data_IF_861227830750
#
_entry.id   IF_861227830750
#
_cell.length_a   1.000
_cell.length_b   1.000
_cell.length_c   1.000
_cell.angle_alpha   90.00
_cell.angle_beta   90.00
_cell.angle_gamma   90.00
#
_symmetry.space_group_name_H-M   'P 1'
#
loop_
_entity.id
_entity.type
_entity.pdbx_description
1 polymer ?
#
# COMPACT_ATOMS: atom_id res chain seq x y z
N UNK A 1 8.69 8.42 2.61
CA UNK A 1 8.38 6.79 2.47
C UNK A 1 9.94 6.62 2.62
N UNK A 2 10.02 5.12 3.78
CA UNK A 2 11.07 4.62 3.85
C UNK A 2 12.01 3.63 2.66
N UNK A 3 13.52 3.89 2.68
CA UNK A 3 14.14 3.44 2.04
C UNK A 3 13.80 4.24 0.87
N UNK A 4 13.61 5.05 -0.16
CA UNK A 4 12.86 5.63 -0.79
C UNK A 4 14.05 7.25 -1.42
N UNK A 5 15.15 7.38 -1.36
CA UNK A 5 16.39 7.94 -0.96
C UNK A 5 16.16 9.03 -2.26
N UNK A 6 15.82 9.09 -3.42
CA UNK A 6 16.00 9.21 -4.66
C UNK A 6 14.61 9.74 -4.66
N UNK A 7 14.21 11.30 -5.97
CA UNK A 7 13.55 11.40 -6.68
C UNK A 7 13.64 11.76 -7.94
N UNK A 8 12.84 11.39 -8.68
CA UNK A 8 12.71 11.50 -10.29
C UNK A 8 12.66 12.58 -11.03
N UNK A 9 12.04 13.67 -10.31
CA UNK A 9 11.89 14.86 -10.60
C UNK A 9 13.22 15.88 -9.80
N UNK A 10 13.91 17.15 -10.61
CA UNK A 10 14.50 17.94 -10.12
C UNK A 10 14.00 19.14 -9.41
N UNK A 11 12.88 19.38 -9.63
CA UNK A 11 12.50 20.79 -9.43
C UNK A 11 12.27 20.75 -7.81
N UNK A 12 12.19 22.13 -7.47
CA UNK A 12 12.18 22.43 -5.77
C UNK A 12 10.79 21.70 -5.54
N UNK A 13 10.35 20.90 -4.38
CA UNK A 13 9.23 20.51 -3.17
C UNK A 13 8.39 21.81 -3.07
N UNK A 14 6.88 21.96 -3.48
CA UNK A 14 6.22 22.76 -2.81
C UNK A 14 6.12 22.77 -1.60
N UNK A 15 6.72 21.92 -1.03
CA UNK A 15 6.15 21.73 0.75
C UNK A 15 4.73 21.58 0.96
N UNK A 16 3.94 22.26 1.86
CA UNK A 16 2.56 21.83 2.35
C UNK A 16 1.81 20.61 3.15
N UNK A 17 0.82 20.72 3.92
CA UNK A 17 -0.18 19.94 3.89
C UNK A 17 -1.10 19.46 2.89
N UNK A 18 -1.22 18.32 3.41
CA UNK A 18 -2.79 17.58 2.92
C UNK A 18 -3.86 16.45 3.92
N UNK A 19 -4.56 16.84 3.39
CA UNK A 19 -6.09 15.97 4.12
C UNK A 19 -6.32 16.76 5.52
N UNK A 20 -6.10 17.68 5.46
CA UNK A 20 -6.36 18.54 6.96
C UNK A 20 -8.46 18.54 6.99
N UNK A 21 -8.93 18.05 6.08
CA UNK A 21 -10.30 18.07 5.96
C UNK A 21 -10.78 16.62 4.41
N UNK A 22 -11.85 16.30 4.76
CA UNK A 22 -11.61 15.05 4.21
C UNK A 22 -12.28 15.65 2.47
N UNK A 23 -12.70 17.00 2.48
CA UNK A 23 -12.38 17.66 1.17
C UNK A 23 -11.20 17.98 0.00
N UNK A 24 -10.26 17.94 1.11
CA UNK A 24 -9.00 18.28 0.55
C UNK A 24 -8.68 16.71 -0.33
N UNK A 25 -9.15 16.04 0.12
CA UNK A 25 -8.82 14.33 -0.72
C UNK A 25 -9.79 13.74 -1.05
N UNK A 26 -9.94 13.92 -2.60
CA UNK A 26 -11.15 13.13 -3.05
C UNK A 26 -10.46 12.70 -4.28
N UNK A 27 -11.18 11.17 -4.44
CA UNK A 27 -10.73 9.96 -5.04
C UNK A 27 -11.81 9.42 -5.88
N UNK A 28 -11.65 9.30 -7.01
CA UNK A 28 -13.16 8.67 -7.61
C UNK A 28 -12.42 7.48 -8.77
N UNK A 29 -12.95 6.28 -8.61
CA UNK A 29 -12.83 5.16 -9.28
C UNK A 29 -12.95 5.04 -10.77
N UNK A 30 -11.68 4.91 -11.58
CA UNK A 30 -11.81 4.84 -12.96
C UNK A 30 -12.25 3.37 -13.12
N UNK A 31 -13.55 2.57 -13.61
CA UNK A 31 -14.08 1.67 -13.58
C UNK A 31 -13.91 0.85 -14.64
N UNK A 32 -13.36 -0.48 -14.83
CA UNK A 32 -13.05 -1.59 -15.87
C UNK A 32 -14.75 -2.05 -16.41
N UNK A 33 -15.16 -2.49 -15.67
CA UNK A 33 -16.48 -2.78 -15.85
C UNK A 33 -17.66 -1.62 -15.63
N UNK A 34 -18.87 -1.18 -16.55
CA UNK A 34 -19.28 0.02 -16.75
C UNK A 34 -20.82 -1.64 -17.15
N UNK A 35 -21.76 -0.54 -16.02
CA UNK A 35 -23.17 -1.70 -15.88
C UNK A 35 -23.80 -1.33 -17.06
N UNK A 36 -24.20 -2.38 -18.02
CA UNK A 36 -25.16 -1.88 -19.20
C UNK A 36 -26.63 -1.58 -19.23
N UNK A 37 -27.06 -1.38 -18.01
CA UNK A 37 -28.60 -1.06 -17.96
C UNK A 37 -29.73 -2.19 -17.75
N UNK A 38 -29.44 -3.45 -18.41
CA UNK A 38 -29.84 -4.87 -17.47
C UNK A 38 -29.21 -5.93 -17.05
N UNK A 39 -29.77 -6.63 -16.52
CA UNK A 39 -29.41 -8.02 -15.53
C UNK A 39 -29.99 -8.16 -14.31
N UNK A 40 -29.16 -8.80 -13.80
CA UNK A 40 -29.93 -9.58 -12.61
C UNK A 40 -29.75 -9.01 -11.18
N UNK A 41 -28.00 -8.12 -11.17
CA UNK A 41 -27.52 -7.58 -10.18
C UNK A 41 -27.77 -5.39 -10.21
N UNK A 42 -27.70 -5.48 -9.43
CA UNK A 42 -28.24 -3.99 -9.57
C UNK A 42 -27.00 -3.03 -8.82
N UNK A 43 -26.02 -2.31 -9.33
CA UNK A 43 -24.90 -1.66 -9.40
C UNK A 43 -25.79 0.20 -8.65
N UNK A 44 -24.79 0.23 -7.88
CA UNK A 44 -25.07 1.70 -7.11
C UNK A 44 -24.03 2.80 -7.32
N UNK A 45 -23.38 4.09 -8.10
CA UNK A 45 -22.05 4.78 -8.05
C UNK A 45 -22.67 5.59 -6.78
N UNK A 46 -21.90 5.65 -5.61
CA UNK A 46 -22.26 6.24 -4.45
C UNK A 46 -20.93 6.41 -4.20
N UNK A 47 -21.09 7.59 -3.87
CA UNK A 47 -19.98 8.90 -3.06
C UNK A 47 -20.32 8.88 -1.56
N UNK A 48 -18.97 8.79 -0.87
CA UNK A 48 -19.23 8.29 0.89
C UNK A 48 -18.19 9.51 1.48
N UNK A 49 -18.27 9.80 2.41
CA UNK A 49 -17.57 10.90 3.06
C UNK A 49 -16.85 10.29 4.83
N UNK A 50 -15.98 10.28 4.85
CA UNK A 50 -15.27 9.64 5.97
C UNK A 50 -15.52 8.60 6.47
N UNK A 51 -15.61 7.57 5.20
CA UNK A 51 -16.09 5.90 5.68
C UNK A 51 -15.34 5.32 4.95
N UNK A 52 -14.88 3.72 5.41
CA UNK A 52 -14.21 2.72 4.82
C UNK A 52 -15.77 2.27 3.75
N UNK A 53 -15.04 1.43 2.67
CA UNK A 53 -16.20 1.02 1.77
C UNK A 53 -16.54 -0.52 2.14
N UNK A 54 -15.89 -0.68 3.08
CA UNK A 54 -16.57 -2.26 3.80
C UNK A 54 -17.82 -1.88 5.01
N UNK A 55 -17.41 -0.63 5.82
CA UNK A 55 -18.83 -0.32 6.40
C UNK A 55 -19.72 -0.13 5.76
N UNK A 56 -19.80 0.92 4.87
CA UNK A 56 -20.56 0.95 3.57
C UNK A 56 -21.18 -0.07 3.03
N UNK A 57 -20.55 -0.94 3.04
CA UNK A 57 -21.10 -2.24 2.34
C UNK A 57 -21.63 -3.22 3.43
N UNK A 58 -21.48 -3.14 4.55
CA UNK A 58 -21.90 -3.66 5.61
C UNK A 58 -23.35 -3.53 5.85
N UNK A 59 -23.81 -1.80 5.76
CA UNK A 59 -24.76 -1.34 6.01
C UNK A 59 -25.85 -1.26 4.77
N UNK A 60 -25.43 -1.06 3.63
CA UNK A 60 -26.33 -1.25 2.37
C UNK A 60 -26.76 -3.34 2.70
N UNK A 61 -25.52 -3.78 3.04
CA UNK A 61 -26.04 -5.38 3.24
C UNK A 61 -26.92 -5.43 4.63
N UNK A 62 -27.38 -4.94 5.37
CA UNK A 62 -27.65 -5.13 6.55
C UNK A 62 -29.29 -4.60 6.56
N UNK A 63 -29.32 -3.26 5.99
CA UNK A 63 -30.44 -2.73 5.46
C UNK A 63 -31.42 -3.45 4.71
N UNK A 64 -30.77 -3.67 3.33
CA UNK A 64 -32.11 -4.68 2.64
C UNK A 64 -32.14 -6.06 3.11
N UNK A 65 -31.19 -6.21 4.02
CA UNK A 65 -31.33 -7.94 4.57
C UNK A 65 -30.79 -8.97 4.06
N UNK A 66 -29.76 -8.49 2.94
CA UNK A 66 -28.87 -9.38 1.92
C UNK A 66 -27.85 -9.94 3.04
N UNK A 67 -26.93 -11.33 2.18
CA UNK A 67 -25.53 -11.71 3.00
C UNK A 67 -25.22 -10.62 1.56
N UNK A 68 -23.70 -10.68 2.91
CA UNK A 68 -22.46 -9.64 2.63
C UNK A 68 -21.90 -10.40 1.32
N UNK A 69 -22.07 -11.76 1.14
CA UNK A 69 -21.57 -12.15 -0.02
C UNK A 69 -22.08 -12.13 -1.42
N UNK A 70 -23.40 -11.30 -1.59
CA UNK A 70 -23.69 -10.70 -2.84
C UNK A 70 -23.46 -9.98 -2.51
N UNK A 71 -22.77 -8.55 -2.08
CA UNK A 71 -22.10 -7.39 -2.48
C UNK A 71 -20.94 -7.70 -2.94
N UNK A 72 -20.57 -6.76 -4.10
CA UNK A 72 -19.44 -6.75 -5.18
C UNK A 72 -18.67 -4.87 -5.00
N UNK A 73 -17.30 -5.21 -5.18
CA UNK A 73 -16.83 -3.80 -5.28
C UNK A 73 -15.37 -4.06 -5.77
N UNK A 74 -14.72 -3.16 -6.69
CA UNK A 74 -13.90 -3.49 -7.50
C UNK A 74 -12.34 -3.21 -6.65
N UNK A 75 -12.24 -2.09 -5.83
CA UNK A 75 -11.44 -1.74 -4.71
C UNK A 75 -11.78 -1.29 -3.81
N UNK A 76 -10.67 -1.03 -2.33
CA UNK A 76 -11.10 -0.35 -1.24
C UNK A 76 -10.82 1.36 -1.21
N UNK A 77 -11.19 2.08 -0.71
CA UNK A 77 -11.38 3.61 -0.71
C UNK A 77 -10.79 3.82 0.19
N UNK A 78 -9.81 4.82 0.46
CA UNK A 78 -9.80 5.78 1.53
C UNK A 78 -10.83 5.84 2.66
N UNK A 79 -10.45 6.21 3.87
CA UNK A 79 -11.52 6.84 4.67
C UNK A 79 -11.05 7.84 5.04
N UNK A 80 -10.52 8.51 4.87
CA UNK A 80 -10.22 10.13 5.51
C UNK A 80 -10.31 10.62 3.88
N UNK A 81 -11.56 10.64 3.10
CA UNK A 81 -11.38 11.17 2.25
C UNK A 81 -13.28 11.39 1.70
N UNK A 82 -13.29 12.41 0.54
CA UNK A 82 -14.62 11.89 -0.44
C UNK A 82 -14.23 11.07 -1.37
N UNK A 83 -14.81 10.13 -1.40
CA UNK A 83 -14.77 9.07 -2.57
C UNK A 83 -16.18 8.27 -3.17
N UNK A 84 -15.71 8.63 -4.25
CA UNK A 84 -16.53 7.66 -5.43
C UNK A 84 -16.36 6.56 -5.68
N UNK A 85 -17.16 5.66 -6.23
CA UNK A 85 -17.13 3.73 -6.70
C UNK A 85 -17.96 3.26 -6.98
N UNK A 86 -18.06 2.45 -7.52
CA UNK A 86 -19.13 1.14 -7.64
C UNK A 86 -18.89 0.11 -6.94
N UNK A 87 -21.23 0.52 -6.36
CA UNK A 87 -21.01 -1.19 -5.17
C UNK A 87 -21.71 -1.97 -6.31
N UNK A 88 -21.90 -3.17 -6.10
CA UNK A 88 -22.83 -4.43 -6.96
C UNK A 88 -23.43 -5.24 -5.66
N UNK A 89 -24.43 -5.16 -5.99
CA UNK A 89 -25.79 -6.21 -5.24
C UNK A 89 -25.96 -6.74 -6.10
N UNK A 90 -25.50 -8.48 -5.66
CA UNK A 90 -25.63 -9.41 -6.81
C UNK A 90 -27.39 -9.84 -6.29
N UNK A 91 -28.24 -10.59 -7.40
CA UNK A 91 -29.49 -11.51 -7.03
C UNK A 91 -30.49 -10.35 -7.23
N UNK A 92 -30.14 -9.32 -7.75
CA UNK A 92 -31.39 -8.24 -7.47
C UNK A 92 -32.25 -8.34 -8.44
N UNK A 93 -33.39 -9.54 -8.44
CA UNK A 93 -33.90 -9.68 -10.65
C UNK A 93 -35.15 -8.66 -10.28
N UNK A 94 -36.16 -8.33 -9.24
CA UNK A 94 -36.73 -7.38 -8.90
C UNK A 94 -37.22 -6.10 -8.96
N UNK A 95 -38.23 -5.53 -9.83
CA UNK A 95 -38.67 -4.27 -9.37
C UNK A 95 -38.49 -3.36 -8.16
N UNK A 96 -39.33 -4.78 -7.43
CA UNK A 96 -39.58 -4.46 -5.83
C UNK A 96 -38.08 -4.40 -4.90
N UNK A 97 -37.21 -5.06 -5.69
CA UNK A 97 -36.04 -5.54 -4.81
C UNK A 97 -35.28 -4.26 -5.49
N UNK A 98 -35.10 -3.46 -6.83
CA UNK A 98 -34.84 -2.29 -7.32
C UNK A 98 -35.35 -1.28 -6.57
N UNK A 99 -36.19 -0.58 -5.96
CA UNK A 99 -36.91 -0.02 -5.41
C UNK A 99 -36.62 -0.07 -3.80
N UNK A 100 -36.00 -1.13 -3.14
CA UNK A 100 -35.45 -0.85 -1.77
C UNK A 100 -34.01 -0.49 -2.51
N UNK A 101 -33.28 -0.69 -2.89
CA UNK A 101 -32.47 0.07 -3.02
C UNK A 101 -32.35 1.63 -3.83
N UNK A 102 -32.92 2.01 -4.52
CA UNK A 102 -33.64 3.11 -4.38
C UNK A 102 -33.80 4.16 -3.44
N UNK A 103 -34.46 3.68 -2.01
CA UNK A 103 -34.98 4.02 -0.91
C UNK A 103 -33.95 4.22 -0.18
N UNK A 104 -32.97 3.60 -0.18
CA UNK A 104 -31.65 3.27 0.89
C UNK A 104 -31.55 4.92 1.21
N UNK A 105 -31.08 4.60 2.87
CA UNK A 105 -30.40 6.29 3.48
C UNK A 105 -29.19 5.12 3.93
N UNK A 106 -28.22 5.74 3.43
CA UNK A 106 -26.71 5.01 4.23
C UNK A 106 -26.29 6.47 4.61
N UNK A 107 -25.86 6.26 6.00
CA UNK A 107 -25.36 7.77 6.54
C UNK A 107 -23.81 8.11 6.19
N UNK A 108 -23.86 9.29 5.60
CA UNK A 108 -22.39 10.01 5.20
C UNK A 108 -22.72 9.26 3.81
N UNK A 109 -23.58 9.01 2.86
CA UNK A 109 -23.43 7.94 1.22
C UNK A 109 -24.26 8.46 0.54
N UNK A 110 -24.19 9.37 -0.48
CA UNK A 110 -24.82 9.43 -1.69
C UNK A 110 -25.00 8.38 -2.64
N UNK A 111 -26.26 7.86 -3.44
CA UNK A 111 -26.38 7.00 -4.59
C UNK A 111 -26.49 7.88 -5.66
N UNK A 112 -25.42 8.35 -6.57
CA UNK A 112 -25.60 8.86 -7.56
C UNK A 112 -25.93 8.37 -8.81
N UNK A 113 -26.45 7.21 -8.67
CA UNK A 113 -26.42 6.58 -10.03
C UNK A 113 -26.93 4.79 -9.33
N UNK A 114 -28.27 4.36 -9.60
CA UNK A 114 -28.49 3.26 -9.96
C UNK A 114 -28.40 2.66 -11.16
N UNK A 115 -28.01 1.58 -11.82
CA UNK A 115 -28.10 0.84 -12.90
C UNK A 115 -27.86 -0.34 -12.67
N UNK A 116 -28.97 -1.34 -13.64
CA UNK A 116 -28.61 -2.76 -13.48
C UNK A 116 -27.33 -2.96 -14.25
N UNK A 117 -27.38 -4.59 -14.44
CA UNK A 117 -25.54 -4.83 -14.90
C UNK A 117 -25.74 -6.62 -14.35
N UNK A 118 -25.33 -7.15 -15.67
CA UNK A 118 -25.32 -8.53 -15.85
C UNK A 118 -24.04 -9.37 -15.70
N UNK A 119 -22.90 -9.06 -14.65
CA UNK A 119 -21.93 -9.65 -14.15
C UNK A 119 -21.63 -8.84 -12.78
N UNK A 120 -21.08 -9.54 -11.94
CA UNK A 120 -21.24 -8.96 -10.38
C UNK A 120 -19.47 -8.70 -10.33
N UNK A 121 -19.32 -7.91 -9.41
CA UNK A 121 -18.41 -6.97 -9.58
C UNK A 121 -17.28 -7.54 -8.42
N UNK A 122 -15.87 -7.31 -9.22
CA UNK A 122 -15.27 -8.37 -8.42
C UNK A 122 -14.09 -7.84 -7.98
N UNK A 123 -13.22 -7.82 -6.78
CA UNK A 123 -12.36 -7.06 -6.07
C UNK A 123 -11.12 -7.26 -7.73
N UNK A 124 -10.20 -6.20 -7.69
CA UNK A 124 -9.45 -5.65 -8.87
C UNK A 124 -9.95 -5.31 -10.26
N UNK A 125 -11.37 -5.22 -10.58
CA UNK A 125 -12.10 -4.43 -11.49
C UNK A 125 -12.13 -3.58 -11.64
N UNK A 126 -10.91 -2.97 -11.84
CA UNK A 126 -11.08 -1.38 -11.86
C UNK A 126 -9.65 -0.61 -12.83
N UNK A 127 -9.88 0.06 -13.42
CA UNK A 127 -8.65 1.01 -14.22
C UNK A 127 -7.78 1.26 -13.60
N UNK A 128 -8.19 2.21 -12.91
CA UNK A 128 -7.38 2.83 -12.08
C UNK A 128 -8.15 3.73 -10.84
N UNK A 129 -7.21 4.88 -10.74
CA UNK A 129 -8.13 6.09 -9.83
C UNK A 129 -8.31 7.63 -10.16
N UNK A 130 -9.01 8.19 -10.13
CA UNK A 130 -8.99 9.82 -10.41
C UNK A 130 -8.59 10.21 -8.92
N UNK A 131 -7.65 11.16 -8.47
CA UNK A 131 -7.40 12.35 -7.83
C UNK A 131 -7.66 13.67 -7.62
N UNK A 132 -8.53 14.39 -6.77
CA UNK A 132 -8.27 15.71 -6.76
C UNK A 132 -7.64 15.95 -5.14
N UNK A 133 -6.41 16.42 -5.07
CA UNK A 133 -5.89 16.53 -3.70
C UNK A 133 -5.37 17.99 -3.72
N UNK A 134 -6.31 18.85 -2.52
CA UNK A 134 -5.74 20.32 -2.24
C UNK A 134 -4.66 20.40 -1.15
N UNK A 135 -3.49 20.62 -1.77
CA UNK A 135 -2.38 20.96 -1.13
C UNK A 135 -2.30 22.54 -0.48
N UNK A 136 -2.54 22.26 1.17
CA UNK A 136 -2.54 23.89 1.76
C UNK A 136 -0.75 24.38 2.45
N UNK A 137 -1.08 25.18 3.15
CA UNK A 137 -0.22 25.62 3.55
C UNK A 137 1.46 25.69 3.49
N UNK A 138 0.84 26.86 1.86
CA UNK A 138 1.91 27.51 0.84
C UNK A 138 2.45 28.67 1.25
N UNK A 139 3.46 28.85 0.76
CA UNK A 139 4.53 30.37 0.86
C UNK A 139 3.80 30.75 -0.33
N UNK A 140 3.98 30.29 -1.26
CA UNK A 140 3.14 31.43 -2.23
C UNK A 140 2.55 29.82 -3.42
N UNK A 141 1.39 30.45 -3.50
CA UNK A 141 0.51 29.67 -4.31
C UNK A 141 0.16 29.47 -6.15
N UNK A 142 0.79 30.38 -6.31
CA UNK A 142 1.01 30.60 -7.83
C UNK A 142 1.87 29.86 -8.32
N UNK A 143 3.24 30.45 -7.59
CA UNK A 143 4.40 29.35 -8.06
C UNK A 143 4.75 28.17 -7.49
N UNK A 144 3.89 27.83 -6.39
CA UNK A 144 3.69 26.68 -6.04
C UNK A 144 2.90 25.73 -7.28
N UNK A 145 1.89 26.50 -7.93
CA UNK A 145 0.74 25.83 -9.09
C UNK A 145 1.40 25.71 -10.04
N UNK A 146 2.88 26.52 -10.37
CA UNK A 146 3.99 26.47 -11.44
C UNK A 146 4.76 25.17 -11.57
N UNK A 147 5.23 25.28 -10.13
CA UNK A 147 6.59 24.05 -10.04
C UNK A 147 5.40 22.91 -9.86
N UNK A 148 4.24 22.71 -9.48
CA UNK A 148 3.70 21.64 -9.01
C UNK A 148 3.07 21.05 -11.05
N UNK A 149 2.71 21.73 -11.78
CA UNK A 149 2.79 21.54 -13.13
C UNK A 149 4.24 20.99 -13.73
N UNK A 150 5.13 21.87 -13.29
CA UNK A 150 6.15 20.86 -13.99
C UNK A 150 6.57 19.81 -13.46
N UNK A 151 6.33 19.76 -12.33
CA UNK A 151 6.90 18.09 -11.49
C UNK A 151 6.03 17.44 -12.48
N UNK A 152 4.59 17.42 -12.90
CA UNK A 152 3.84 16.46 -12.90
C UNK A 152 3.58 16.25 -14.94
N UNK A 153 4.31 17.03 -15.60
CA UNK A 153 3.98 17.33 -16.67
C UNK A 153 5.26 16.37 -16.82
N UNK A 154 6.72 15.93 -16.11
CA UNK A 154 7.89 15.56 -16.20
C UNK A 154 7.17 14.15 -15.83
N UNK A 155 6.69 13.54 -14.85
CA UNK A 155 5.92 12.42 -14.37
C UNK A 155 4.96 11.69 -15.35
N UNK A 156 4.36 12.43 -16.05
CA UNK A 156 4.14 11.84 -17.16
C UNK A 156 4.71 11.44 -18.24
N UNK A 157 5.91 11.79 -18.83
CA UNK A 157 6.68 11.00 -19.54
C UNK A 157 7.11 9.90 -18.67
N UNK A 158 8.08 10.45 -17.56
CA UNK A 158 8.91 9.17 -16.87
C UNK A 158 8.35 8.27 -16.15
N UNK A 159 6.92 8.55 -15.62
CA UNK A 159 6.38 7.72 -14.62
C UNK A 159 6.68 7.76 -13.36
N UNK A 160 6.41 7.26 -11.97
CA UNK A 160 6.28 7.97 -11.19
C UNK A 160 7.13 7.02 -10.56
N UNK A 161 7.90 6.71 -9.48
CA UNK A 161 8.77 5.49 -8.79
C UNK A 161 8.02 4.47 -7.81
N UNK A 162 7.49 3.30 -8.19
CA UNK A 162 6.76 2.35 -7.63
C UNK A 162 7.09 2.24 -5.85
N UNK A 163 7.43 3.25 -5.43
CA UNK A 163 7.39 3.09 -3.97
C UNK A 163 6.53 2.37 -2.85
N UNK A 164 6.29 2.13 -2.03
CA UNK A 164 5.91 1.28 -0.57
C UNK A 164 5.70 2.70 0.19
N UNK A 165 4.33 2.96 0.58
CA UNK A 165 4.40 4.51 1.13
C UNK A 165 4.92 3.88 2.60
N UNK A 166 4.14 4.45 3.67
CA UNK A 166 4.21 4.82 5.11
C UNK A 166 3.60 3.28 5.79
N UNK A 167 2.29 3.12 5.16
CA UNK A 167 0.96 2.35 5.19
C UNK A 167 1.83 0.88 5.64
N UNK A 168 2.95 0.42 4.40
CA UNK A 168 3.31 -1.01 3.87
C UNK A 168 3.75 -1.38 6.14
N UNK A 169 4.77 0.03 6.24
CA UNK A 169 5.55 -0.50 7.55
C UNK A 169 5.08 -0.19 8.74
N UNK A 170 3.58 0.27 8.56
CA UNK A 170 3.11 0.54 10.23
C UNK A 170 2.86 2.03 10.31
N UNK A 171 1.97 2.26 10.78
CA UNK A 171 2.12 3.30 12.20
C UNK A 171 0.88 3.04 12.84
N UNK A 172 0.91 4.16 13.73
CA UNK A 172 2.06 5.00 14.04
C UNK A 172 3.86 3.95 14.41
N UNK A 173 3.75 2.82 14.77
CA UNK A 173 5.20 2.38 14.65
C UNK A 173 5.38 1.87 13.42
N UNK A 174 6.86 2.16 13.03
CA UNK A 174 7.43 2.05 11.72
C UNK A 174 7.99 0.42 11.72
N UNK A 175 8.06 -0.48 12.67
CA UNK A 175 8.48 -1.63 13.04
C UNK A 175 8.17 -2.84 11.80
N UNK A 176 6.87 -2.87 11.10
CA UNK A 176 6.78 -3.98 10.66
C UNK A 176 7.95 -4.85 10.16
N UNK A 177 8.60 -4.14 9.35
CA UNK A 177 10.08 -4.19 8.05
C UNK A 177 10.87 -5.00 9.10
N UNK A 178 11.24 -4.12 10.18
CA UNK A 178 12.37 -4.52 11.01
C UNK A 178 12.24 -6.24 11.69
N UNK A 179 10.81 -6.21 12.25
CA UNK A 179 10.25 -7.84 12.34
C UNK A 179 10.26 -8.44 11.35
N UNK A 180 10.16 -7.81 10.31
CA UNK A 180 10.52 -9.57 8.90
C UNK A 180 11.72 -9.21 8.58
N UNK A 181 12.53 -8.33 8.77
CA UNK A 181 14.14 -8.56 8.74
C UNK A 181 14.52 -9.76 9.81
N UNK A 182 14.23 -9.24 11.72
CA UNK A 182 14.54 -10.60 11.90
C UNK A 182 13.78 -11.74 11.90
N UNK A 183 12.89 -12.00 10.91
CA UNK A 183 12.27 -13.42 10.72
C UNK A 183 13.17 -13.81 9.72
N UNK A 184 13.68 -12.78 8.74
CA UNK A 184 14.65 -13.54 7.49
C UNK A 184 15.75 -13.63 7.96
N UNK A 185 16.43 -12.88 9.03
CA UNK A 185 17.76 -13.51 9.75
C UNK A 185 17.03 -15.01 10.87
N UNK A 186 16.32 -15.32 10.86
CA UNK A 186 16.06 -16.58 11.30
C UNK A 186 15.82 -16.36 13.15
N UNK A 187 16.04 -14.92 13.27
CA UNK A 187 15.89 -14.77 14.95
C UNK A 187 14.74 -14.05 15.37
N UNK A 188 14.43 -15.23 16.29
CA UNK A 188 12.47 -15.37 16.26
C UNK A 188 12.90 -14.22 17.87
N UNK A 189 13.92 -14.37 18.71
CA UNK A 189 13.73 -13.65 19.81
C UNK A 189 13.37 -12.38 19.63
N UNK A 190 14.39 -11.62 18.68
CA UNK A 190 14.93 -10.07 18.07
C UNK A 190 13.52 -9.45 17.32
N UNK A 191 12.77 -10.80 16.71
CA UNK A 191 11.72 -10.40 16.28
C UNK A 191 10.46 -10.26 17.02
N UNK A 192 10.16 -10.83 17.90
CA UNK A 192 9.20 -10.47 19.19
C UNK A 192 9.83 -9.71 19.60
N UNK A 193 10.84 -9.49 20.51
CA UNK A 193 10.87 -8.10 20.87
C UNK A 193 10.78 -6.45 20.21
N UNK A 194 11.63 -7.02 18.94
CA UNK A 194 10.73 -5.69 18.15
C UNK A 194 9.37 -5.28 17.76
N UNK A 195 8.61 -5.90 18.11
CA UNK A 195 7.47 -6.07 17.89
C UNK A 195 6.12 -5.91 19.21
N UNK A 196 7.03 -6.21 20.44
CA UNK A 196 6.15 -6.27 21.72
C UNK A 196 6.77 -4.89 22.51
N UNK A 197 8.71 -4.80 22.64
CA UNK A 197 9.00 -3.80 23.09
C UNK A 197 9.72 -2.68 22.32
N UNK A 198 10.61 -1.70 21.99
CA UNK A 198 11.05 -1.21 21.39
C UNK A 198 10.06 -0.12 21.37
N UNK A 199 9.97 1.09 22.46
CA UNK A 199 9.14 1.86 22.75
C UNK A 199 9.54 3.20 21.23
N UNK A 200 8.54 3.92 20.80
CA UNK A 200 8.84 4.89 20.00
C UNK A 200 7.80 6.12 20.18
N UNK A 201 8.25 7.24 20.50
CA UNK A 201 8.54 8.59 20.39
C UNK A 201 6.83 9.09 19.91
N UNK A 202 6.12 8.46 19.51
CA UNK A 202 5.38 8.41 18.60
C UNK A 202 3.88 7.86 19.23
N UNK A 203 4.22 7.59 20.10
CA UNK A 203 3.26 5.97 20.67
C UNK A 203 2.55 7.22 21.97
N UNK A 204 1.38 6.99 22.35
CA UNK A 204 1.01 7.83 23.67
C UNK A 204 1.66 6.82 24.62
N UNK A 205 2.40 7.61 26.15
CA UNK A 205 2.97 7.40 26.93
C UNK A 205 2.49 5.93 27.68
N UNK A 206 1.33 5.76 28.27
CA UNK A 206 1.11 4.52 28.67
C UNK A 206 1.57 3.07 27.72
N UNK A 207 1.64 3.38 26.28
CA UNK A 207 1.97 2.23 25.60
C UNK A 207 3.46 2.30 25.39
N UNK A 208 4.55 3.47 25.51
CA UNK A 208 5.83 3.65 26.06
C UNK A 208 6.28 2.64 27.32
N UNK A 209 5.83 3.07 28.30
CA UNK A 209 5.45 2.30 29.53
C UNK A 209 5.20 0.85 29.55
N UNK A 210 4.37 0.51 28.71
CA UNK A 210 3.97 -0.84 28.72
C UNK A 210 5.29 -1.66 28.03
N UNK A 211 5.58 -0.65 26.98
CA UNK A 211 7.15 -1.28 26.15
C UNK A 211 8.02 -1.95 26.36
N UNK A 212 8.70 -0.27 27.84
CA UNK A 212 9.92 -0.23 28.59
C UNK A 212 9.45 -1.70 29.14
N UNK A 213 8.34 -1.63 30.02
CA UNK A 213 8.59 -3.01 31.11
C UNK A 213 8.96 -3.69 30.39
N UNK A 214 8.34 -4.57 29.07
CA UNK A 214 9.05 -5.48 28.46
C UNK A 214 10.41 -5.56 27.79
N UNK A 215 10.70 -4.42 27.59
CA UNK A 215 12.36 -4.46 27.00
C UNK A 215 13.23 -4.69 29.02
N UNK A 216 12.46 -4.53 29.79
CA UNK A 216 12.96 -4.56 31.28
C UNK A 216 13.32 -5.99 31.95
N UNK A 217 12.45 -6.70 30.74
CA UNK A 217 11.82 -8.52 31.38
C UNK A 217 10.92 -8.26 31.90
N UNK A 218 9.70 -7.09 32.45
CA UNK A 218 8.89 -7.28 33.58
C UNK A 218 7.87 -8.03 32.71
N UNK A 219 7.92 -9.18 32.25
CA UNK A 219 6.23 -9.58 31.02
C UNK A 219 5.38 -9.23 31.75
N UNK A 220 5.23 -9.43 33.36
CA UNK A 220 3.72 -9.38 34.14
C UNK A 220 3.56 -7.77 34.06
N UNK A 221 4.20 -7.11 34.38
CA UNK A 221 3.89 -5.90 34.59
C UNK A 221 3.54 -4.66 33.01
N UNK A 222 4.43 -5.73 32.28
CA UNK A 222 4.42 -5.02 31.17
C UNK A 222 3.17 -5.40 30.20
N UNK A 223 2.29 -7.11 30.44
CA UNK A 223 0.97 -7.39 30.44
C UNK A 223 -0.35 -6.50 31.14
N UNK A 224 0.16 -6.11 31.88
CA UNK A 224 -0.94 -4.87 32.65
C UNK A 224 -1.19 -3.77 31.95
N UNK A 225 0.34 -3.25 31.94
CA UNK A 225 -0.16 -1.27 31.33
C UNK A 225 -0.75 -1.78 29.66
N UNK A 226 -0.37 -2.31 29.29
CA UNK A 226 -0.89 -2.59 27.84
C UNK A 226 -2.18 -2.62 27.75
N UNK A 227 -2.44 -1.15 26.70
CA UNK A 227 -3.92 -0.89 26.84
C UNK A 227 -4.97 -1.90 25.86
N UNK A 228 -5.93 -1.48 25.65
CA UNK A 228 -7.26 -2.31 24.85
C UNK A 228 -6.92 -2.26 23.43
N UNK A 229 -6.07 -1.14 23.14
CA UNK A 229 -5.12 -1.42 21.52
C UNK A 229 -3.89 -2.21 21.18
N UNK A 230 -3.35 -2.88 22.21
CA UNK A 230 -2.52 -3.74 21.89
C UNK A 230 -2.64 -4.91 21.86
N UNK A 231 -3.80 -5.39 21.24
CA UNK A 231 -4.58 -6.71 21.60
C UNK A 231 -3.28 -7.79 20.83
N UNK A 232 -2.60 -7.53 20.02
CA UNK A 232 -1.74 -8.93 19.45
C UNK A 232 -0.39 -8.76 20.24
N UNK A 233 0.32 -7.69 21.03
CA UNK A 233 0.88 -7.92 21.99
C UNK A 233 0.61 -8.36 22.97
N UNK A 234 -0.53 -8.33 23.65
CA UNK A 234 -1.28 -8.85 24.76
C UNK A 234 -1.14 -10.21 24.59
N UNK A 235 -1.57 -10.82 23.10
CA UNK A 235 -1.62 -12.46 22.89
C UNK A 235 -0.32 -12.82 23.39
N UNK A 236 1.08 -12.13 22.36
CA UNK A 236 2.01 -12.59 21.94
C UNK A 236 2.55 -12.84 23.47
N UNK A 237 2.78 -11.86 24.98
CA UNK A 237 3.45 -11.67 25.74
C UNK A 237 2.92 -12.79 26.93
N UNK A 238 1.45 -13.46 26.66
CA UNK A 238 1.09 -14.36 27.50
C UNK A 238 1.26 -15.42 26.86
N UNK A 239 1.85 -16.15 25.51
CA UNK A 239 2.82 -17.17 25.35
C UNK A 239 4.19 -17.05 26.01
N UNK A 240 4.76 -16.27 26.48
CA UNK A 240 5.93 -15.71 26.81
C UNK A 240 6.11 -15.89 28.38
N UNK A 241 5.27 -15.19 29.13
CA UNK A 241 4.62 -15.90 30.36
C UNK A 241 4.22 -16.87 31.22
N UNK A 242 3.52 -17.64 29.98
CA UNK A 242 3.09 -19.28 30.15
C UNK A 242 4.61 -19.81 29.99
N UNK A 243 5.43 -19.79 29.10
CA UNK A 243 6.66 -20.67 28.27
C UNK A 243 7.86 -19.96 29.46
N UNK A 244 7.69 -18.84 30.24
CA UNK A 244 8.85 -18.64 31.53
C UNK A 244 8.60 -19.06 32.41
N UNK A 245 7.50 -19.89 33.17
CA UNK A 245 6.96 -20.50 34.22
C UNK A 245 7.66 -21.82 33.85
N UNK A 246 8.16 -22.08 32.75
CA UNK A 246 8.79 -23.68 33.05
C UNK A 246 10.16 -23.89 32.54
N UNK A 247 10.73 -22.91 32.35
CA UNK A 247 12.03 -22.35 32.31
C UNK A 247 12.63 -21.14 31.51
N UNK A 248 14.45 -21.38 31.03
CA UNK A 248 14.61 -19.91 30.24
C UNK A 248 13.67 -20.12 28.85
N UNK A 249 12.66 -18.85 28.51
CA UNK A 249 12.56 -18.64 27.09
C UNK A 249 13.26 -19.13 26.05
N UNK A 250 12.96 -19.75 24.78
CA UNK A 250 13.59 -21.01 24.07
C UNK A 250 13.52 -20.07 22.67
N UNK A 251 14.29 -20.40 21.74
CA UNK A 251 13.52 -20.22 20.35
C UNK A 251 11.42 -20.85 19.98
N UNK A 252 12.01 -22.07 20.83
CA UNK A 252 10.42 -22.08 20.63
C UNK A 252 9.31 -21.15 21.54
N UNK A 253 9.74 -20.80 22.51
CA UNK A 253 9.11 -19.69 23.14
C UNK A 253 8.78 -18.74 22.24
N UNK A 254 9.54 -18.15 21.73
CA UNK A 254 9.58 -17.20 20.44
C UNK A 254 8.36 -17.27 19.81
N UNK A 255 9.04 -18.54 18.86
CA UNK A 255 7.84 -19.27 17.86
C UNK A 255 6.52 -19.29 18.70
N UNK A 256 6.55 -19.62 19.39
CA UNK A 256 4.38 -19.82 20.12
C UNK A 256 4.04 -18.56 20.13
N UNK A 257 4.91 -17.33 20.60
CA UNK A 257 4.48 -16.04 20.58
C UNK A 257 4.18 -15.47 19.49
N UNK A 258 4.88 -15.80 18.11
CA UNK A 258 4.95 -15.47 17.06
C UNK A 258 3.28 -16.44 16.26
N UNK A 259 3.05 -17.30 16.81
CA UNK A 259 2.08 -17.86 15.90
C UNK A 259 0.90 -17.73 16.88
N UNK A 260 0.63 -16.89 18.27
CA UNK A 260 -0.14 -16.35 18.76
C UNK A 260 -1.45 -15.21 17.81
N UNK A 261 -0.49 -14.93 16.91
CA UNK A 261 -0.54 -13.65 15.63
C UNK A 261 -1.77 -14.08 14.81
N UNK A 262 -2.45 -13.60 14.48
CA UNK A 262 -3.23 -14.05 12.89
C UNK A 262 -2.10 -14.41 11.89
N UNK A 263 -2.42 -15.43 10.96
CA UNK A 263 -1.23 -15.97 9.72
C UNK A 263 -1.21 -14.75 8.91
N UNK A 264 -2.45 -13.66 8.44
CA UNK A 264 -2.19 -12.62 7.59
C UNK A 264 -0.84 -11.96 8.12
N UNK A 265 -1.18 -11.59 9.32
CA UNK A 265 -0.16 -10.35 10.29
C UNK A 265 0.97 -10.99 10.30
N UNK A 266 2.04 -12.12 10.74
CA UNK A 266 3.12 -13.14 10.46
C UNK A 266 3.32 -12.82 8.93
N UNK A 267 2.57 -12.94 8.05
CA UNK A 267 3.09 -13.06 6.56
C UNK A 267 3.23 -11.63 6.23
N UNK A 268 2.64 -10.47 6.98
CA UNK A 268 2.72 -9.47 6.49
C UNK A 268 3.95 -8.76 7.18
N UNK A 269 4.70 -9.10 7.88
CA UNK A 269 6.20 -8.80 8.40
C UNK A 269 7.23 -8.95 7.28
N UNK A 270 7.25 -10.56 6.81
CA UNK A 270 8.19 -10.39 5.80
C UNK A 270 8.23 -9.81 4.63
N UNK A 271 6.42 -9.55 3.96
CA UNK A 271 6.79 -8.79 3.06
C UNK A 271 6.50 -7.39 2.84
N UNK A 272 6.57 -6.71 4.48
CA UNK A 272 7.10 -5.45 4.48
C UNK A 272 8.63 -5.68 5.09
N UNK A 273 8.91 -6.20 5.01
CA UNK A 273 10.73 -6.38 4.72
C UNK A 273 11.23 -6.27 3.18
N UNK A 274 10.69 -7.22 2.83
CA UNK A 274 10.68 -7.19 0.87
C UNK A 274 10.19 -5.80 0.41
N UNK A 275 9.53 -5.52 1.05
CA UNK A 275 8.99 -3.61 0.45
C UNK A 275 10.14 -2.81 0.60
N UNK A 276 10.78 -2.71 1.82
CA UNK A 276 11.80 -1.82 2.37
C UNK A 276 12.99 -2.05 1.51
N UNK A 277 13.49 -3.51 1.03
CA UNK A 277 14.54 -3.32 -0.03
C UNK A 277 14.17 -3.58 -1.77
N UNK A 278 13.17 -3.20 -1.66
CA UNK A 278 12.30 -3.00 -3.08
C UNK A 278 12.32 -1.15 -3.09
N UNK A 279 12.41 -0.77 -2.37
CA UNK A 279 12.13 0.71 -2.30
C UNK A 279 13.76 1.07 -2.18
N UNK A 280 14.34 0.40 -1.89
CA UNK A 280 16.10 0.61 -2.10
C UNK A 280 16.56 0.56 -3.53
N UNK A 281 15.79 -0.74 -3.98
CA UNK A 281 16.33 -1.36 -5.75
C UNK A 281 15.77 -0.02 -6.41
N UNK A 282 14.24 0.43 -5.72
CA UNK A 282 14.08 1.65 -7.18
C UNK A 282 14.54 2.57 -6.90
N UNK A 283 15.02 3.03 -5.56
CA UNK A 283 15.89 4.54 -5.39
C UNK A 283 17.28 4.49 -6.35
N UNK A 284 18.17 3.10 -6.10
CA UNK A 284 19.15 2.98 -6.80
C UNK A 284 18.68 3.14 -8.85
N UNK A 285 17.42 2.46 -9.02
CA UNK A 285 17.25 2.54 -10.06
C UNK A 285 16.78 3.97 -10.98
N UNK A 286 16.80 4.71 -9.92
CA UNK A 286 16.11 6.51 -10.17
C UNK A 286 17.28 6.77 -10.70
N UNK A 287 18.34 6.35 -9.94
CA UNK A 287 19.85 7.63 -10.06
C UNK A 287 20.42 6.46 -11.67
N UNK A 288 20.00 5.73 -12.22
CA UNK A 288 20.25 4.92 -13.62
C UNK A 288 19.08 5.65 -14.72
N UNK A 289 17.75 6.20 -14.28
CA UNK A 289 16.59 6.32 -14.89
C UNK A 289 15.72 5.06 -15.17
N UNK A 290 14.59 5.62 -14.47
CA UNK A 290 13.50 4.49 -14.44
C UNK A 290 13.01 4.37 -16.13
N UNK A 291 12.76 5.44 -16.50
CA UNK A 291 12.34 5.63 -18.11
C UNK A 291 13.48 5.01 -19.17
N UNK A 292 14.65 4.40 -18.86
CA UNK A 292 15.49 4.41 -19.96
C UNK A 292 15.41 1.95 -19.60
N UNK A 293 15.68 1.52 -20.75
CA UNK A 293 16.64 0.24 -20.49
C UNK A 293 17.71 0.85 -20.33
N UNK A 294 17.93 -0.43 -19.42
CA UNK A 294 19.28 -0.74 -19.13
C UNK A 294 19.67 -2.16 -19.05
N UNK A 295 20.99 -2.28 -19.97
CA UNK A 295 21.13 -3.65 -20.66
C UNK A 295 21.35 -4.68 -19.18
N UNK A 296 20.33 -5.79 -19.70
CA UNK A 296 19.85 -7.01 -18.40
C UNK A 296 18.90 -6.28 -17.52
N UNK A 297 18.23 -5.54 -17.85
CA UNK A 297 17.04 -4.86 -17.23
C UNK A 297 16.04 -6.78 -17.57
N UNK A 298 14.84 -6.68 -16.62
CA UNK A 298 13.63 -7.95 -16.57
C UNK A 298 12.84 -6.95 -16.90
N UNK A 299 11.94 -6.96 -17.88
CA UNK A 299 10.93 -5.99 -18.28
C UNK A 299 9.57 -6.70 -18.22
N UNK A 300 8.31 -6.17 -17.77
CA UNK A 300 7.44 -6.92 -18.31
C UNK A 300 6.47 -6.00 -18.50
N UNK A 301 5.29 -6.72 -19.28
CA UNK A 301 4.11 -6.21 -20.33
C UNK A 301 2.93 -5.65 -18.48
N UNK A 302 2.02 -5.05 -19.26
CA UNK A 302 0.74 -5.08 -17.78
C UNK A 302 0.09 -5.90 -17.47
N UNK A 303 0.05 -7.33 -17.82
CA UNK A 303 -0.24 -8.86 -17.59
C UNK A 303 0.69 -9.52 -16.63
N UNK A 304 2.12 -8.62 -16.50
CA UNK A 304 3.12 -9.17 -15.08
C UNK A 304 3.85 -10.43 -16.61
N UNK A 305 3.79 -10.51 -17.53
CA UNK A 305 4.50 -11.65 -18.77
C UNK A 305 5.91 -10.82 -18.69
N UNK A 306 7.13 -11.84 -18.24
CA UNK A 306 8.33 -10.75 -18.88
C UNK A 306 8.88 -11.14 -20.40
N UNK A 307 8.64 -9.96 -21.06
CA UNK A 307 9.16 -9.21 -22.55
C UNK A 307 10.33 -10.06 -22.55
N UNK A 308 10.85 -10.49 -23.60
CA UNK A 308 11.81 -11.21 -24.22
C UNK A 308 12.01 -11.36 -25.74
N UNK A 309 13.62 -11.56 -25.89
CA UNK A 309 14.05 -11.34 -27.47
C UNK A 309 13.47 -9.72 -28.09
N UNK A 310 13.60 -9.00 -27.14
CA UNK A 310 13.98 -7.76 -28.27
C UNK A 310 15.14 -7.01 -28.01
N UNK A 311 15.41 -5.65 -28.91
CA UNK A 311 16.54 -5.31 -29.34
C UNK A 311 16.57 -4.26 -28.07
N UNK A 312 17.48 -3.64 -27.61
CA UNK A 312 17.52 -2.28 -26.88
C UNK A 312 16.45 -1.38 -27.19
N UNK A 313 16.29 -0.78 -28.42
CA UNK A 313 15.63 -0.14 -28.85
C UNK A 313 14.09 0.04 -29.02
N UNK A 314 13.53 -2.02 -29.17
CA UNK A 314 12.44 -2.38 -29.12
C UNK A 314 11.83 -1.97 -27.48
N UNK A 315 12.66 -2.75 -26.65
CA UNK A 315 12.75 -2.31 -25.03
C UNK A 315 12.65 -0.97 -24.47
N UNK A 316 13.25 -0.01 -25.27
CA UNK A 316 13.20 1.31 -25.13
C UNK A 316 11.59 2.22 -25.17
N UNK A 317 11.15 1.53 -26.71
CA UNK A 317 9.88 2.32 -27.00
C UNK A 317 9.13 1.38 -26.20
N UNK A 318 8.63 0.15 -25.67
CA UNK A 318 8.07 -0.27 -25.44
C UNK A 318 8.01 0.59 -23.70
N UNK A 319 8.80 1.10 -23.41
CA UNK A 319 9.14 1.66 -22.02
C UNK A 319 8.50 2.56 -22.60
N UNK A 320 8.93 3.46 -23.19
CA UNK A 320 8.62 4.81 -23.57
C UNK A 320 7.51 4.85 -23.80
N UNK A 321 6.13 4.54 -24.29
CA UNK A 321 4.60 3.81 -24.16
C UNK A 321 4.33 3.60 -22.97
N UNK A 322 5.05 3.17 -22.13
CA UNK A 322 4.46 2.35 -21.01
C UNK A 322 3.41 0.61 -21.14
N UNK A 323 3.92 0.30 -22.05
CA UNK A 323 3.72 -0.84 -22.83
C UNK A 323 3.98 -2.23 -22.48
N UNK A 324 5.46 -1.47 -21.71
CA UNK A 324 5.95 -2.35 -20.88
C UNK A 324 6.82 -1.76 -19.68
N UNK A 325 7.42 -2.24 -18.93
CA UNK A 325 8.49 -1.45 -17.79
C UNK A 325 9.23 -2.44 -17.41
N UNK A 326 10.46 -1.35 -16.94
CA UNK A 326 11.64 -2.17 -16.36
C UNK A 326 11.06 -2.37 -14.81
N UNK A 327 11.67 -3.34 -13.88
CA UNK A 327 11.43 -4.35 -12.78
C UNK A 327 12.48 -4.11 -11.95
N UNK A 328 11.96 -4.56 -10.04
CA UNK A 328 12.90 -4.61 -9.21
C UNK A 328 12.32 -5.65 -8.53
N UNK A 329 13.28 -6.38 -8.14
CA UNK A 329 13.00 -7.73 -7.17
C UNK A 329 11.99 -7.01 -5.84
N UNK A 330 10.83 -7.84 -5.31
CA UNK A 330 10.47 -8.27 -4.10
C UNK A 330 11.41 -9.46 -3.82
N UNK A 331 12.06 -9.03 -3.28
CA UNK A 331 13.67 -10.72 -2.67
C UNK A 331 12.48 -11.86 -2.58
N UNK A 332 13.67 -12.86 -3.23
CA UNK A 332 12.59 -14.07 -1.97
C UNK A 332 13.69 -15.53 -2.91
N UNK A 333 13.35 -16.64 -2.85
CA UNK A 333 13.86 -17.53 -2.62
C UNK A 333 13.66 -17.95 -4.00
N UNK A 334 13.24 -17.58 -5.28
CA UNK A 334 13.05 -17.93 -6.52
C UNK A 334 13.05 -16.78 -7.58
N UNK A 335 13.05 -15.73 -7.09
CA UNK A 335 13.03 -14.31 -8.12
C UNK A 335 14.82 -14.50 -8.68
N UNK A 336 14.43 -14.15 -10.02
CA UNK A 336 15.15 -14.01 -10.68
C UNK A 336 16.13 -12.45 -10.07
N UNK A 337 17.27 -12.59 -10.82
CA UNK A 337 18.36 -11.24 -10.31
C UNK A 337 18.05 -10.80 -11.97
N UNK A 338 18.28 -9.50 -12.59
CA UNK A 338 18.77 -8.84 -13.54
C UNK A 338 19.90 -9.18 -13.99
N UNK A 339 20.39 -8.72 -15.32
CA UNK A 339 21.77 -9.01 -15.59
C UNK A 339 22.27 -7.66 -15.41
N UNK A 340 23.38 -8.02 -15.80
CA UNK A 340 24.36 -6.39 -16.07
C UNK A 340 24.63 -6.27 -14.90
N UNK A 341 24.62 -4.96 -15.27
CA UNK A 341 25.16 -3.84 -14.28
C UNK A 341 23.86 -3.86 -12.85
N UNK A 342 22.83 -3.57 -13.29
CA UNK A 342 21.10 -3.73 -12.54
C UNK A 342 21.42 -5.05 -11.41
N UNK A 343 21.31 -5.66 -12.31
CA UNK A 343 21.73 -7.05 -11.21
C UNK A 343 22.73 -7.21 -10.46
N UNK A 344 24.07 -6.58 -10.40
CA UNK A 344 25.04 -6.55 -9.31
C UNK A 344 24.72 -5.32 -8.38
N UNK A 345 24.22 -4.63 -8.97
CA UNK A 345 23.17 -2.99 -7.97
C UNK A 345 22.11 -4.40 -7.28
N UNK A 346 21.48 -4.96 -7.66
CA UNK A 346 20.08 -6.03 -6.75
C UNK A 346 21.17 -7.10 -5.79
N UNK A 347 22.47 -7.64 -6.18
CA UNK A 347 23.04 -8.48 -5.43
C UNK A 347 23.55 -7.30 -4.69
N UNK A 348 24.11 -6.28 -4.24
CA UNK A 348 24.51 -5.56 -3.57
C UNK A 348 23.93 -4.74 -2.44
N UNK A 349 22.57 -5.10 -2.55
CA UNK A 349 21.50 -4.78 -1.85
C UNK A 349 21.39 -6.16 -0.65
N UNK A 350 21.68 -7.09 -1.40
CA UNK A 350 21.97 -8.22 -0.21
C UNK A 350 23.12 -8.31 0.74
N UNK A 351 23.76 -8.26 -0.19
CA UNK A 351 25.38 -8.37 0.67
C UNK A 351 25.23 -6.86 1.59
N UNK A 352 24.84 -5.90 1.37
CA UNK A 352 24.74 -4.43 2.56
C UNK A 352 23.96 -4.94 3.75
N UNK A 353 22.84 -5.90 3.15
CA UNK A 353 22.09 -6.24 4.69
C UNK A 353 22.51 -7.58 5.04
N UNK A 354 23.75 -8.07 4.68
CA UNK A 354 24.33 -9.40 5.21
C UNK A 354 23.23 -10.90 5.05
N UNK A 355 22.28 -10.80 3.97
CA UNK A 355 21.35 -11.61 3.86
C UNK A 355 21.63 -11.93 2.44
N UNK A 356 21.26 -13.49 1.79
CA UNK A 356 20.55 -14.42 0.97
C UNK A 356 19.32 -14.27 0.60
N UNK A 357 19.36 -14.80 -0.90
CA UNK A 357 17.81 -15.15 -1.25
C UNK A 357 17.37 -16.55 -0.58
N UNK A 358 18.01 -17.40 -0.28
CA UNK A 358 17.85 -18.52 0.52
C UNK A 358 17.51 -18.01 2.12
N UNK A 359 18.00 -17.17 2.79
CA UNK A 359 17.54 -16.64 4.04
C UNK A 359 15.55 -16.41 3.87
N UNK A 360 15.20 -15.96 2.79
CA UNK A 360 13.50 -15.68 2.55
C UNK A 360 12.42 -17.33 2.99
N UNK A 361 13.44 -18.24 3.17
CA UNK A 361 12.92 -19.63 3.58
C UNK A 361 12.71 -19.48 4.58
N UNK A 362 12.98 -18.91 5.63
CA UNK A 362 12.81 -18.20 6.85
C UNK A 362 12.55 -19.84 7.85
N UNK A 363 13.52 -20.59 7.99
CA UNK A 363 13.71 -21.89 8.07
C UNK A 363 13.11 -22.32 9.80
N UNK A 364 13.04 -21.27 10.89
CA UNK A 364 12.14 -21.54 11.72
C UNK A 364 11.05 -21.03 11.78
N UNK A 365 10.39 -21.46 10.43
CA UNK A 365 8.72 -20.35 10.44
C UNK A 365 8.82 -20.75 8.83
N UNK A 366 8.72 -22.11 8.33
CA UNK A 366 9.00 -21.43 6.94
C UNK A 366 7.30 -21.63 6.20
N UNK A 367 6.57 -21.51 7.01
CA UNK A 367 5.03 -20.77 6.30
C UNK A 367 4.97 -19.51 6.18
N UNK A 368 5.94 -18.61 6.20
CA UNK A 368 6.27 -17.13 6.11
C UNK A 368 7.50 -16.80 5.01
N UNK A 369 7.99 -17.93 4.46
CA UNK A 369 8.83 -17.81 3.59
C UNK A 369 8.53 -17.80 2.18
N UNK A 370 8.93 -16.68 1.55
CA UNK A 370 8.58 -16.10 0.50
C UNK A 370 9.23 -16.42 -0.70
N UNK A 371 8.88 -16.61 -2.17
CA UNK A 371 9.64 -17.18 -2.93
C UNK A 371 9.60 -15.78 -4.05
N UNK A 372 9.94 -14.67 -3.65
CA UNK A 372 9.37 -13.49 -4.18
C UNK A 372 8.78 -13.13 -6.01
N UNK A 373 8.48 -11.87 -6.28
CA UNK A 373 8.49 -11.98 -7.32
C UNK A 373 9.19 -10.60 -8.21
N UNK A 374 9.15 -10.31 -9.50
CA UNK A 374 9.35 -8.84 -10.17
C UNK A 374 7.81 -8.09 -10.17
N UNK A 375 8.45 -6.82 -9.71
CA UNK A 375 7.34 -5.83 -9.68
C UNK A 375 8.36 -4.52 -10.41
N UNK A 376 6.56 -4.33 -11.22
CA UNK A 376 7.40 -3.16 -11.90
C UNK A 376 7.63 -1.70 -11.35
N UNK A 377 9.07 -1.34 -11.87
CA UNK A 377 9.46 0.55 -10.42
C UNK A 377 9.05 1.25 -10.92
N UNK A 378 7.77 1.37 -11.59
CA UNK A 378 7.20 3.02 -12.16
C UNK A 378 6.05 2.31 -12.50
N UNK A 379 5.40 3.38 -12.18
CA UNK A 379 3.85 3.32 -13.25
C UNK A 379 3.39 4.54 -13.73
N UNK A 380 2.15 5.01 -14.59
CA UNK A 380 2.14 5.80 -15.09
C UNK A 380 0.90 6.63 -14.57
N UNK A 381 0.80 7.91 -14.82
CA UNK A 381 0.45 8.88 -14.41
C UNK A 381 -0.23 9.75 -15.75
N UNK A 382 -1.32 10.23 -15.57
CA UNK A 382 -2.20 10.89 -17.10
C UNK A 382 -3.34 11.62 -15.93
N UNK A 383 -3.63 12.75 -17.09
CA UNK A 383 -4.62 13.80 -16.90
C UNK A 383 -3.90 14.66 -15.55
N UNK A 384 -2.85 15.04 -15.92
CA UNK A 384 -2.19 15.73 -14.78
C UNK A 384 -2.57 17.48 -14.88
N UNK A 385 -2.84 18.15 -13.45
CA UNK A 385 -2.79 19.36 -13.53
C UNK A 385 -2.80 19.71 -12.41
N UNK A 386 -1.54 21.12 -11.99
CA UNK A 386 -1.99 22.10 -10.52
C UNK A 386 -2.79 22.84 -11.36
N UNK A 387 -3.59 23.51 -10.23
CA UNK A 387 -4.66 24.56 -10.26
C UNK A 387 -4.85 25.79 -9.21
N UNK A 388 -3.56 26.38 -8.88
CA UNK A 388 -4.41 27.73 -8.00
C UNK A 388 -5.26 28.35 -7.40
N UNK A 389 -5.93 28.02 -5.97
CA UNK A 389 -6.87 28.44 -5.68
C UNK A 389 -6.96 29.06 -4.16
N UNK A 390 -7.79 29.85 -3.66
CA UNK A 390 -8.02 30.91 -2.33
C UNK A 390 -7.22 30.12 -1.23
N UNK A 391 -6.99 28.80 -1.48
CA UNK A 391 -6.84 27.73 -0.10
C UNK A 391 -5.44 26.84 -0.44
N UNK A 392 -4.75 26.94 -1.32
CA UNK A 392 -4.18 26.05 -1.68
C UNK A 392 -3.78 25.90 -3.19
N UNK A 393 -2.97 24.37 -3.34
CA UNK A 393 -3.21 24.07 -5.18
C UNK A 393 -3.54 22.55 -4.88
N UNK A 394 -4.55 23.01 -6.01
CA UNK A 394 -5.68 21.73 -6.53
C UNK A 394 -5.08 20.96 -7.26
N UNK A 395 -3.76 19.81 -6.76
CA UNK A 395 -3.51 19.35 -8.07
C UNK A 395 -4.51 17.51 -8.46
N UNK A 396 -4.68 17.32 -9.34
CA UNK A 396 -5.60 16.59 -10.43
C UNK A 396 -4.85 15.77 -11.42
N UNK A 397 -4.99 14.44 -11.33
CA UNK A 397 -4.62 13.21 -11.77
C UNK A 397 -5.01 11.68 -11.58
N UNK A 398 -4.69 11.35 -12.86
CA UNK A 398 -5.09 9.29 -12.54
C UNK A 398 -3.63 8.46 -12.77
N UNK A 399 -4.25 7.40 -12.02
CA UNK A 399 -2.86 6.13 -11.81
C UNK A 399 -3.63 5.03 -12.12
N UNK A 400 -2.87 3.89 -12.17
CA UNK A 400 -3.54 2.79 -12.56
C UNK A 400 -3.76 2.16 -11.01
N UNK A 401 -4.41 0.96 -11.37
CA UNK A 401 -4.73 0.43 -9.97
C UNK A 401 -3.42 -0.37 -9.30
N UNK A 402 -3.92 -0.38 -8.08
CA UNK A 402 -2.10 -1.15 -7.47
C UNK A 402 -1.22 0.11 -7.44
N UNK A 403 -1.23 1.20 -7.50
CA UNK A 403 -0.33 2.22 -6.82
C UNK A 403 -0.77 3.38 -5.93
N UNK A 404 0.17 4.11 -5.74
CA UNK A 404 -0.15 5.28 -4.75
C UNK A 404 -0.20 6.75 -5.09
N UNK A 405 -0.81 7.41 -4.93
CA UNK A 405 -1.34 9.05 -4.67
C UNK A 405 -0.13 9.45 -4.14
N UNK A 406 0.33 8.94 -2.85
CA UNK A 406 1.18 9.39 -1.74
C UNK A 406 2.33 9.57 -3.03
N UNK A 407 3.12 8.88 -3.79
CA UNK A 407 4.06 8.59 -4.35
C UNK A 407 4.12 9.44 -5.25
N UNK A 408 3.33 10.37 -6.26
CA UNK A 408 3.05 11.21 -7.23
C UNK A 408 3.25 12.68 -6.17
N UNK A 409 2.77 12.76 -5.34
CA UNK A 409 2.60 13.76 -3.98
C UNK A 409 3.85 13.94 -3.68
N UNK A 410 4.59 12.87 -3.36
CA UNK A 410 5.95 12.90 -2.78
C UNK A 410 7.59 13.53 -4.16
N UNK A 411 6.93 13.46 -4.97
CA UNK A 411 7.27 14.09 -5.97
C UNK A 411 7.54 15.52 -6.09
N UNK A 412 6.15 16.20 -5.82
CA UNK A 412 5.26 17.23 -5.67
C UNK A 412 5.68 17.80 -4.94
N UNK A 413 5.78 17.37 -3.79
CA UNK A 413 5.62 18.06 -2.29
C UNK A 413 6.97 18.07 -1.66
N UNK A 414 7.98 17.02 -2.35
CA UNK A 414 9.36 17.01 -1.82
C UNK A 414 9.66 16.63 -0.12
N UNK A 415 8.01 16.03 0.17
CA UNK A 415 8.29 16.12 1.17
C UNK A 415 7.91 14.40 1.46
N UNK A 416 7.99 13.68 2.99
CA UNK A 416 7.54 12.84 3.36
C UNK A 416 5.80 12.45 3.67
N UNK A 417 4.93 12.42 2.82
CA UNK A 417 3.60 12.37 3.39
C UNK A 417 3.25 11.22 3.91
N UNK A 418 2.69 11.32 5.42
CA UNK A 418 2.38 10.43 6.24
C UNK A 418 1.00 10.57 6.57
#
# INVERSE_FOLDING_TARGET
MLNANTYVTSQKGIGGTIRNQYEDFYVEEIPEIIPEGEGPNVYVWIEKLGRTTLDVVLDIARDLHVSRKRMGFAGMKDKKAITRQWICIANMDSEEQLRQVENLDIYKTDFLKIVRGRKKLRMGQLKGNKFKILIKDLDDIEESADIANEVLAQLETTGVPNYFGWQRFGKPRTITHLVGKALVENDLEKAVNTYIGNPQNDESEDNQKARQAYDDGNLEESLELMGKGMRYEKMMIKELIRDSKKGELTDKSYMNSLHALPKPLQRMFVHAYQSYLFNEAVSNRVAMGIDKYVEGDIVIDPEENIVRDKTPEEYQDLIENFEANPTCPLFGTKVPFAGGEVGEMEKSILKKYGITKEDFEVPKMPRLGSHGLRRQMRFKVWDCSATPTDEGVLCEFSIDKGSYATAVLREVMKKDII
#
